data_IF_107430840762
#
_entry.id   IF_107430840762
#
_cell.length_a   1.000
_cell.length_b   1.000
_cell.length_c   1.000
_cell.angle_alpha   90.00
_cell.angle_beta   90.00
_cell.angle_gamma   90.00
#
_symmetry.space_group_name_H-M   'P 1'
#
loop_
_entity.id
_entity.type
_entity.pdbx_description
1 polymer ?
#
# COMPACT_ATOMS: atom_id res chain seq x y z
N UNK A 1 8.44 -1.89 25.83
CA UNK A 1 7.04 -1.87 25.26
C UNK A 1 7.33 -3.36 24.56
N UNK A 2 6.94 -3.88 25.47
CA UNK A 2 6.78 -5.31 24.36
C UNK A 2 5.66 -5.77 23.46
N UNK A 3 5.05 -4.67 22.49
CA UNK A 3 3.97 -5.04 21.64
C UNK A 3 3.56 -6.25 20.99
N UNK A 4 2.49 -6.60 21.19
CA UNK A 4 2.02 -7.76 20.34
C UNK A 4 2.46 -7.94 19.28
N UNK A 5 3.05 -9.10 18.71
CA UNK A 5 3.52 -9.23 17.42
C UNK A 5 2.53 -9.60 16.35
N UNK A 6 2.12 -8.84 15.93
CA UNK A 6 0.80 -9.79 14.44
C UNK A 6 1.28 -10.57 13.94
N UNK A 7 1.05 -11.45 13.74
CA UNK A 7 1.33 -13.38 12.98
C UNK A 7 0.39 -13.39 12.03
N UNK A 8 0.99 -13.91 10.88
CA UNK A 8 0.17 -14.48 9.90
C UNK A 8 -1.23 -15.48 10.54
N UNK A 9 -0.93 -16.10 11.85
CA UNK A 9 -1.83 -16.75 12.22
C UNK A 9 -2.79 -16.07 12.89
N UNK A 10 -2.48 -15.05 13.41
CA UNK A 10 -3.35 -14.06 13.95
C UNK A 10 -4.51 -13.61 12.81
N UNK A 11 -3.97 -13.37 11.79
CA UNK A 11 -4.63 -12.67 10.56
C UNK A 11 -5.58 -13.88 9.98
N UNK A 12 -5.47 -15.23 10.35
CA UNK A 12 -6.12 -16.36 10.03
C UNK A 12 -6.99 -16.16 11.04
N UNK A 13 -6.97 -15.99 12.14
CA UNK A 13 -7.92 -16.50 13.31
C UNK A 13 -9.00 -15.37 13.29
N UNK A 14 -8.61 -13.95 12.51
CA UNK A 14 -9.57 -13.07 12.68
C UNK A 14 -10.12 -13.53 11.48
N UNK A 15 -9.86 -13.81 10.45
CA UNK A 15 -10.94 -14.18 8.74
C UNK A 15 -11.68 -15.24 9.43
N UNK A 16 -11.33 -16.19 10.62
CA UNK A 16 -11.80 -17.63 10.78
C UNK A 16 -13.08 -16.96 11.57
N UNK A 17 -12.83 -16.00 12.96
CA UNK A 17 -14.18 -15.55 13.26
C UNK A 17 -14.90 -15.15 12.77
N UNK A 18 -14.45 -13.93 11.89
CA UNK A 18 -15.52 -12.75 11.24
C UNK A 18 -16.29 -13.80 10.01
N UNK A 19 -15.51 -14.38 9.19
CA UNK A 19 -16.34 -15.50 8.36
C UNK A 19 -17.09 -17.11 9.08
N UNK A 20 -16.42 -16.94 9.65
CA UNK A 20 -16.77 -18.29 10.65
C UNK A 20 -16.41 -19.86 9.19
N UNK A 21 -15.06 -19.14 8.84
CA UNK A 21 -14.13 -20.61 8.16
C UNK A 21 -13.86 -21.22 9.56
N UNK A 22 -13.35 -22.45 9.11
CA UNK A 22 -12.31 -23.29 9.66
C UNK A 22 -11.11 -22.38 9.64
N UNK A 23 -10.15 -22.96 10.43
CA UNK A 23 -8.97 -22.57 10.65
C UNK A 23 -8.05 -22.61 9.71
N UNK A 24 -8.17 -23.84 8.92
CA UNK A 24 -7.31 -24.03 8.16
C UNK A 24 -7.70 -23.41 6.64
N UNK A 25 -8.70 -23.19 6.39
CA UNK A 25 -9.39 -22.16 5.17
C UNK A 25 -8.90 -20.94 5.54
N UNK A 26 -9.44 -20.59 6.75
CA UNK A 26 -9.15 -19.09 6.68
C UNK A 26 -7.61 -18.96 6.31
N UNK A 27 -6.53 -19.52 6.96
CA UNK A 27 -5.18 -19.56 7.03
C UNK A 27 -4.33 -19.85 5.21
N UNK A 28 -5.31 -20.61 4.89
CA UNK A 28 -5.16 -20.68 3.07
C UNK A 28 -5.06 -19.35 2.86
N UNK A 29 -6.50 -18.91 2.66
CA UNK A 29 -6.83 -17.35 2.35
C UNK A 29 -5.79 -16.60 2.31
N UNK A 30 -5.56 -16.40 3.60
CA UNK A 30 -4.95 -15.56 4.05
C UNK A 30 -2.97 -15.51 2.88
N UNK A 31 -3.00 -16.96 3.34
CA UNK A 31 -1.71 -17.37 2.25
C UNK A 31 -1.98 -16.96 0.71
N UNK A 32 -2.86 -17.01 0.56
CA UNK A 32 -3.43 -17.03 -1.53
C UNK A 32 -3.11 -15.32 -1.46
N UNK A 33 -3.85 -14.43 -0.27
CA UNK A 33 -3.66 -12.73 -0.43
C UNK A 33 -2.26 -12.50 -0.63
N UNK A 34 -1.23 -13.19 0.63
CA UNK A 34 0.21 -12.55 0.82
C UNK A 34 0.66 -13.02 -0.66
N UNK A 35 0.72 -14.50 -1.44
CA UNK A 35 1.05 -15.28 -2.77
C UNK A 35 1.00 -14.36 -3.64
N UNK A 36 -0.34 -13.55 -4.37
CA UNK A 36 -0.84 -12.51 -4.79
C UNK A 36 -0.39 -11.28 -4.97
N UNK A 37 -0.30 -11.24 -3.48
CA UNK A 37 0.25 -9.61 -3.45
C UNK A 37 2.31 -9.51 -4.14
N UNK A 38 2.95 -10.55 -3.44
CA UNK A 38 4.72 -10.95 -3.50
C UNK A 38 4.27 -11.38 -4.62
N UNK A 39 2.96 -11.72 -5.95
CA UNK A 39 3.65 -12.00 -7.41
C UNK A 39 3.69 -11.04 -8.39
N UNK A 40 2.28 -9.87 -8.09
CA UNK A 40 2.43 -8.59 -8.53
C UNK A 40 3.41 -7.59 -8.14
N UNK A 41 4.21 -8.01 -6.80
CA UNK A 41 6.00 -7.56 -6.44
C UNK A 41 6.75 -7.68 -7.51
N UNK A 42 6.44 -9.07 -7.30
CA UNK A 42 7.97 -9.98 -8.36
C UNK A 42 7.81 -9.14 -9.57
N UNK A 43 6.60 -9.39 -10.18
CA UNK A 43 6.35 -8.88 -11.82
C UNK A 43 6.73 -7.50 -12.10
N UNK A 44 6.93 -6.83 -10.68
CA UNK A 44 7.69 -4.70 -10.65
C UNK A 44 6.28 -4.03 -10.61
N UNK A 45 4.87 -4.66 -9.87
CA UNK A 45 3.55 -3.88 -10.35
C UNK A 45 3.32 -3.24 -9.03
N UNK A 46 2.52 -2.39 -8.62
CA UNK A 46 2.29 -1.91 -7.56
C UNK A 46 0.81 -2.45 -7.04
N UNK A 47 0.95 -2.69 -5.85
CA UNK A 47 0.08 -3.12 -4.79
C UNK A 47 -0.67 -2.23 -4.26
N UNK A 48 -2.22 -1.52 -3.90
CA UNK A 48 -2.87 -0.60 -4.07
C UNK A 48 -4.04 -1.25 -3.10
N UNK A 49 -3.41 -1.10 -1.51
CA UNK A 49 -5.04 -1.58 -0.55
C UNK A 49 -5.70 -0.25 -0.28
N UNK A 50 -6.47 0.20 -0.62
CA UNK A 50 -7.56 1.15 -0.04
C UNK A 50 -7.49 1.55 1.65
N UNK A 51 -7.58 2.47 2.05
CA UNK A 51 -7.49 2.76 3.32
C UNK A 51 -6.36 2.18 4.32
N UNK A 52 -5.84 0.89 3.44
CA UNK A 52 -4.22 1.20 4.18
C UNK A 52 -3.06 1.43 3.58
N UNK A 53 -2.60 1.39 2.39
CA UNK A 53 -1.41 2.08 1.89
C UNK A 53 -1.02 2.02 0.37
N UNK A 54 0.14 1.96 -0.10
CA UNK A 54 0.42 1.76 -1.61
C UNK A 54 2.44 0.86 -1.55
N UNK A 55 1.96 -0.24 -1.69
CA UNK A 55 3.15 -0.73 -2.25
C UNK A 55 3.65 -0.80 -3.70
N UNK A 56 5.33 -0.05 -3.41
CA UNK A 56 5.56 0.42 -5.02
C UNK A 56 7.02 0.02 -5.14
N UNK A 57 6.91 -0.76 -6.41
CA UNK A 57 8.34 -1.11 -6.86
C UNK A 57 9.37 0.03 -7.14
N UNK A 58 10.55 0.36 -6.58
CA UNK A 58 11.84 0.94 -7.05
C UNK A 58 12.21 0.70 -8.08
N UNK A 59 13.31 1.09 -9.05
CA UNK A 59 14.33 0.65 -9.40
C UNK A 59 15.02 1.69 -9.16
N UNK A 60 16.08 1.21 -8.80
CA UNK A 60 17.55 2.48 -8.29
C UNK A 60 18.39 1.74 -8.94
N UNK A 61 18.61 3.00 -10.21
CA UNK A 61 20.06 2.77 -10.84
C UNK A 61 21.69 2.86 -9.86
N UNK A 62 22.34 1.65 -10.85
CA UNK A 62 23.68 2.08 -9.66
C UNK A 62 24.33 3.43 -9.52
N UNK A 63 24.88 3.39 -8.19
CA UNK A 63 25.46 3.95 -8.08
C UNK A 63 27.16 4.15 -6.98
N UNK A 64 27.52 5.10 -6.77
CA UNK A 64 29.28 4.86 -5.61
C UNK A 64 28.74 5.07 -4.38
N UNK A 65 29.01 3.90 -3.40
CA UNK A 65 28.72 3.87 -2.17
C UNK A 65 30.14 3.79 -1.14
N UNK A 66 30.20 4.24 -0.33
CA UNK A 66 31.26 3.95 0.83
C UNK A 66 31.12 3.05 1.44
N UNK A 67 32.51 1.95 2.36
CA UNK A 67 32.12 0.84 3.12
C UNK A 67 32.19 1.85 4.89
N UNK A 68 31.07 1.38 5.36
CA UNK A 68 31.02 2.23 6.77
C UNK A 68 32.39 2.41 7.88
N UNK A 69 32.70 0.55 7.49
CA UNK A 69 34.12 0.26 8.36
C UNK A 69 35.33 0.70 7.76
N UNK A 70 35.74 0.70 6.62
CA UNK A 70 37.01 1.19 5.98
C UNK A 70 36.90 2.59 4.86
N UNK A 71 35.74 2.91 4.66
CA UNK A 71 36.09 4.23 3.98
C UNK A 71 36.05 3.91 2.39
N UNK A 72 36.32 2.73 2.10
CA UNK A 72 36.64 2.50 0.99
C UNK A 72 35.41 2.25 -0.28
N UNK A 73 35.37 3.33 -1.44
CA UNK A 73 34.50 3.81 -2.49
C UNK A 73 34.06 2.32 -3.38
N UNK A 74 32.75 1.83 -3.07
CA UNK A 74 32.41 0.14 -3.54
C UNK A 74 31.66 1.05 -3.84
N UNK A 75 31.02 0.17 -5.83
CA UNK A 75 29.92 0.85 -6.38
C UNK A 75 28.73 -0.43 -5.88
N UNK A 76 27.71 -0.02 -5.89
CA UNK A 76 25.95 -0.03 -5.43
C UNK A 76 25.83 -0.51 -6.63
N UNK A 77 25.30 -1.67 -7.08
CA UNK A 77 24.83 -1.95 -8.79
C UNK A 77 23.35 -2.24 -8.34
N UNK A 78 22.75 -2.10 -9.87
CA UNK A 78 21.36 -1.76 -10.23
C UNK A 78 20.05 -2.66 -9.24
N UNK A 79 19.48 -2.46 -8.04
CA UNK A 79 18.53 -3.08 -7.95
C UNK A 79 16.99 -2.59 -8.08
N UNK A 80 16.34 -3.87 -7.83
CA UNK A 80 14.79 -3.12 -7.31
C UNK A 80 14.40 -2.84 -5.67
N UNK A 81 13.46 -2.18 -5.27
CA UNK A 81 13.14 -1.29 -4.08
C UNK A 81 12.27 -1.98 -3.69
N UNK A 82 11.42 -2.21 -2.38
CA UNK A 82 10.23 -2.20 -2.50
C UNK A 82 10.32 -1.08 -1.23
N UNK A 83 8.98 -0.12 -1.84
CA UNK A 83 8.60 0.85 -1.07
C UNK A 83 7.52 0.59 -0.31
N UNK A 84 6.81 0.88 0.93
CA UNK A 84 5.51 1.14 1.62
C UNK A 84 5.08 2.45 1.80
N UNK A 85 4.09 3.12 0.82
CA UNK A 85 3.52 4.41 2.05
C UNK A 85 2.31 4.39 2.27
N UNK A 86 2.14 4.63 3.60
CA UNK A 86 0.80 4.27 4.43
C UNK A 86 -0.49 5.09 3.61
N UNK A 87 -1.24 5.33 3.95
CA UNK A 87 -2.93 6.09 3.20
C UNK A 87 -3.03 7.27 4.25
N UNK A 88 -3.30 8.19 3.85
CA UNK A 88 -3.72 9.45 4.88
C UNK A 88 -4.44 9.26 5.77
N UNK A 89 -5.58 8.07 5.75
CA UNK A 89 -6.01 7.39 6.24
C UNK A 89 -6.03 6.51 7.83
N UNK A 90 -4.49 6.13 7.13
CA UNK A 90 -4.24 4.86 8.27
C UNK A 90 -3.09 6.45 9.29
N UNK A 91 -2.50 6.76 8.29
CA UNK A 91 -1.41 8.12 9.08
C UNK A 91 -2.43 8.81 9.88
N UNK A 92 -3.66 9.45 9.82
CA UNK A 92 -4.52 10.19 10.59
C UNK A 92 -5.47 9.06 11.89
N UNK A 93 -5.46 7.84 11.59
CA UNK A 93 -5.88 7.15 12.55
C UNK A 93 -4.37 6.97 13.54
N UNK A 94 -3.24 6.72 13.35
CA UNK A 94 -1.67 6.65 14.03
C UNK A 94 -2.03 7.77 14.99
N UNK A 95 -1.90 9.10 14.22
CA UNK A 95 -1.82 10.36 15.18
C UNK A 95 -2.96 10.91 15.72
N UNK A 96 -4.14 9.92 15.88
CA UNK A 96 -5.31 10.54 16.59
C UNK A 96 -5.60 11.33 15.91
N UNK A 97 -5.70 11.85 14.66
CA UNK A 97 -6.59 12.96 13.66
C UNK A 97 -7.71 12.44 13.37
N UNK A 98 -8.76 13.26 13.37
CA UNK A 98 -9.90 13.07 12.69
C UNK A 98 -9.77 13.55 11.75
N UNK A 99 -10.08 12.30 10.28
CA UNK A 99 -9.48 12.13 9.24
C UNK A 99 -10.78 13.42 8.50
N UNK A 100 -10.44 14.84 7.88
CA UNK A 100 -11.25 15.73 7.73
C UNK A 100 -11.94 15.02 6.51
N UNK A 101 -13.26 14.85 6.10
CA UNK A 101 -14.30 14.38 5.02
C UNK A 101 -13.54 15.12 3.84
N UNK A 102 -13.03 14.68 2.94
CA UNK A 102 -13.16 15.04 1.57
C UNK A 102 -14.16 15.75 1.20
N UNK A 103 -14.03 17.58 0.86
CA UNK A 103 -15.13 18.23 0.25
C UNK A 103 -15.37 17.42 -1.03
N UNK A 104 -16.61 17.03 -1.40
CA UNK A 104 -17.56 16.56 -1.98
C UNK A 104 -16.89 16.97 -3.28
N UNK A 105 -15.99 16.50 -4.46
CA UNK A 105 -16.01 16.92 -5.34
C UNK A 105 -17.25 17.46 -6.16
N UNK A 106 -17.36 18.44 -6.40
CA UNK A 106 -19.13 19.48 -6.78
C UNK A 106 -18.36 18.66 -8.45
N UNK A 107 -19.40 17.62 -8.51
CA UNK A 107 -19.24 17.00 -10.12
C UNK A 107 -19.90 18.31 -11.01
N UNK A 108 -19.20 18.95 -11.58
CA UNK A 108 -19.11 19.84 -12.63
C UNK A 108 -20.29 19.46 -13.32
N UNK A 109 -21.98 19.86 -13.36
CA UNK A 109 -22.88 19.71 -14.23
C UNK A 109 -22.30 19.87 -16.07
N UNK A 110 -22.49 19.09 -17.09
CA UNK A 110 -22.92 19.58 -18.30
C UNK A 110 -23.27 21.40 -18.39
N UNK A 111 -21.70 22.24 -18.67
CA UNK A 111 -21.80 23.75 -19.50
C UNK A 111 -23.11 23.04 -20.88
N UNK A 112 -24.40 23.64 -20.20
CA UNK A 112 -25.52 23.29 -21.10
C UNK A 112 -24.45 24.96 -22.40
N UNK A 113 -24.20 24.64 -23.32
CA UNK A 113 -23.92 25.62 -24.37
C UNK A 113 -25.64 26.17 -24.97
N UNK A 114 -26.23 27.81 -24.26
CA UNK A 114 -27.01 28.42 -24.65
C UNK A 114 -26.93 28.68 -26.02
N UNK A 115 -26.68 27.73 -27.10
CA UNK A 115 -27.19 28.98 -28.56
C UNK A 115 -28.04 30.36 -27.97
N UNK A 116 -27.51 31.42 -28.24
CA UNK A 116 -28.39 32.61 -28.70
C UNK A 116 -28.59 32.83 -30.08
N UNK A 117 -29.96 32.54 -30.13
CA UNK A 117 -31.20 32.68 -31.07
C UNK A 117 -31.25 34.23 -30.89
N UNK A 118 -30.59 35.14 -31.93
CA UNK A 118 -31.45 36.55 -32.15
C UNK A 118 -30.92 36.66 -33.81
N UNK A 119 -32.13 37.54 -34.30
CA UNK A 119 -31.86 37.52 -35.50
C UNK A 119 -31.16 38.58 -36.20
#
# INVERSE_FOLDING_TARGET
>A
MTGKTITRANLAEVVSDTVGLSRAEAADLVGQVIREMSDAIVAGESVKLSGFGVFTVRHKTERVGRNPKTGEVVPIGPRRSLTFSASPLLKSRINGDIPKPRPRRRRKGPLVLAQAATE
#
